data_IF_809786535352
#
_entry.id   IF_809786535352
#
_cell.length_a   1.000
_cell.length_b   1.000
_cell.length_c   1.000
_cell.angle_alpha   90.00
_cell.angle_beta   90.00
_cell.angle_gamma   90.00
#
_symmetry.space_group_name_H-M   'P 1'
#
loop_
_entity.id
_entity.type
_entity.pdbx_description
1 polymer ?
#
# COMPACT_ATOMS: atom_id res chain seq x y z
N UNK A 1 9.00 31.46 -13.69
CA UNK A 1 8.79 31.95 -12.39
C UNK A 1 7.51 31.33 -11.54
N UNK A 2 8.02 29.85 -10.58
CA UNK A 2 6.58 29.31 -10.18
C UNK A 2 6.20 30.04 -9.05
N UNK A 3 4.68 30.48 -8.96
CA UNK A 3 3.74 31.09 -7.57
C UNK A 3 4.10 30.24 -6.73
N UNK A 4 4.91 31.33 -5.05
CA UNK A 4 4.48 30.69 -3.74
C UNK A 4 3.23 30.25 -3.33
N UNK A 5 3.41 29.21 -2.73
CA UNK A 5 2.37 28.82 -1.55
C UNK A 5 1.00 29.38 -1.83
N UNK A 6 -0.01 28.27 -1.34
CA UNK A 6 -1.58 28.61 -1.13
C UNK A 6 -1.86 29.73 0.02
N UNK A 7 -3.12 30.09 -0.22
CA UNK A 7 -3.65 30.89 0.82
C UNK A 7 -3.50 31.06 2.29
N UNK A 8 -2.32 31.84 2.36
CA UNK A 8 -1.76 32.34 3.75
C UNK A 8 -2.79 33.36 4.18
N UNK A 9 -3.15 33.35 5.66
CA UNK A 9 -3.40 34.64 5.99
C UNK A 9 -2.83 35.74 5.75
N UNK A 10 -3.33 36.74 5.18
CA UNK A 10 -2.85 38.27 4.57
C UNK A 10 -2.20 38.57 6.48
N UNK A 11 -0.82 38.93 6.31
CA UNK A 11 -0.33 39.20 7.49
C UNK A 11 -0.49 40.72 8.03
N UNK A 12 -1.37 40.78 9.45
CA UNK A 12 -2.35 41.63 10.16
C UNK A 12 -0.95 42.72 10.16
N UNK A 13 -1.54 43.95 9.33
CA UNK A 13 -0.59 45.60 9.51
C UNK A 13 -0.81 45.50 10.81
N UNK A 14 0.89 45.70 11.59
CA UNK A 14 1.23 45.79 13.26
C UNK A 14 1.63 47.49 13.21
N UNK A 15 0.71 47.76 12.93
CA UNK A 15 1.05 49.40 13.93
C UNK A 15 1.88 49.76 14.76
N UNK A 16 3.02 50.47 14.98
CA UNK A 16 3.26 50.43 16.39
C UNK A 16 2.78 51.80 17.05
N UNK A 17 2.03 51.72 18.09
CA UNK A 17 1.44 52.71 18.91
C UNK A 17 2.51 53.75 19.81
N UNK A 18 1.69 54.49 19.93
CA UNK A 18 2.98 55.90 20.64
C UNK A 18 3.55 55.30 21.98
N UNK A 19 4.78 55.84 22.48
CA UNK A 19 5.53 56.09 23.38
C UNK A 19 4.41 56.59 24.20
N UNK A 20 4.04 55.74 25.42
CA UNK A 20 3.35 56.07 26.16
C UNK A 20 4.31 55.23 27.68
N UNK A 21 3.43 56.13 29.12
CA UNK A 21 4.31 55.63 30.02
C UNK A 21 3.37 54.15 30.58
N UNK A 22 4.02 53.48 31.03
CA UNK A 22 3.77 51.98 31.51
C UNK A 22 2.84 52.48 32.92
N UNK A 23 1.06 52.07 32.86
CA UNK A 23 0.29 52.53 33.44
C UNK A 23 -0.26 51.33 34.34
N UNK A 24 -0.83 51.64 35.48
CA UNK A 24 -1.07 50.33 36.73
C UNK A 24 -2.11 48.86 35.98
N UNK A 25 -2.70 49.36 35.02
CA UNK A 25 -3.75 48.29 34.35
C UNK A 25 -2.81 47.65 33.44
N UNK A 26 -1.50 48.22 33.10
CA UNK A 26 -0.62 47.89 32.02
C UNK A 26 0.35 46.48 32.82
N UNK A 27 0.16 46.54 34.14
CA UNK A 27 0.88 45.65 34.88
C UNK A 27 -0.14 44.54 35.35
N UNK A 28 -1.59 44.90 35.06
CA UNK A 28 -2.53 43.87 35.51
C UNK A 28 -2.52 43.31 34.52
N UNK A 29 -2.19 43.15 33.22
CA UNK A 29 -2.39 42.17 31.64
C UNK A 29 -1.11 41.55 32.11
N UNK A 30 -0.38 41.80 32.36
CA UNK A 30 1.21 41.21 32.45
C UNK A 30 0.89 39.48 33.78
N UNK A 31 -0.05 40.17 34.65
CA UNK A 31 -0.65 38.98 35.26
C UNK A 31 -1.52 37.83 34.87
N UNK A 32 -2.34 38.01 33.64
CA UNK A 32 -2.76 37.54 33.26
C UNK A 32 -2.15 36.23 31.96
N UNK A 33 -2.68 35.13 32.44
CA UNK A 33 -1.79 34.27 32.25
C UNK A 33 -2.25 34.08 30.13
N UNK A 34 -1.47 34.06 29.72
CA UNK A 34 -1.81 34.10 28.33
C UNK A 34 -2.00 33.16 27.73
N UNK A 35 -3.06 32.91 26.43
CA UNK A 35 -3.89 31.84 26.24
C UNK A 35 -2.92 31.24 25.53
N UNK A 36 -2.86 29.31 26.17
CA UNK A 36 -2.80 28.51 25.38
C UNK A 36 -2.26 28.24 24.45
N UNK A 37 -1.48 27.80 23.63
CA UNK A 37 -1.51 27.80 22.22
C UNK A 37 -1.73 26.00 22.19
N UNK A 38 -3.03 26.38 20.98
CA UNK A 38 -3.74 24.95 20.98
C UNK A 38 -3.08 24.10 20.66
N UNK A 39 -3.11 22.65 21.58
CA UNK A 39 -2.67 21.92 21.42
C UNK A 39 -3.16 20.60 19.83
N UNK A 40 -2.95 20.27 19.34
CA UNK A 40 -3.04 19.19 17.82
C UNK A 40 -4.21 18.91 18.15
N UNK A 41 -5.39 18.95 17.68
CA UNK A 41 -6.29 17.95 17.17
C UNK A 41 -6.49 17.17 16.19
N UNK A 42 -5.84 17.32 15.17
CA UNK A 42 -5.47 16.41 13.61
C UNK A 42 -4.34 15.93 13.96
N UNK A 43 -3.65 14.88 12.80
CA UNK A 43 -2.72 14.59 12.49
C UNK A 43 -3.14 14.68 10.62
N UNK A 44 -2.87 15.66 10.40
CA UNK A 44 -2.67 16.06 8.78
C UNK A 44 -1.58 15.74 7.80
N UNK A 45 -1.32 15.30 6.70
CA UNK A 45 -0.20 15.25 6.16
C UNK A 45 1.23 16.13 5.82
N UNK A 46 0.59 17.78 6.20
CA UNK A 46 1.81 18.34 6.73
C UNK A 46 2.64 18.04 7.60
N UNK A 47 2.04 17.46 8.91
CA UNK A 47 2.25 16.87 10.42
C UNK A 47 3.40 15.42 10.10
N UNK A 48 2.67 14.36 8.47
CA UNK A 48 3.47 13.43 8.39
C UNK A 48 4.50 14.10 7.50
N UNK A 49 4.91 14.90 6.76
CA UNK A 49 5.84 15.63 6.23
C UNK A 49 7.02 15.74 7.16
N UNK A 50 6.43 16.77 8.39
CA UNK A 50 7.43 16.77 9.34
C UNK A 50 8.08 15.79 10.20
N UNK A 51 6.67 14.89 9.93
CA UNK A 51 7.71 13.88 10.86
C UNK A 51 8.51 13.08 10.11
N UNK A 52 8.88 12.40 9.17
CA UNK A 52 9.65 12.03 8.21
C UNK A 52 10.55 12.97 8.28
N UNK A 53 10.96 14.12 8.23
CA UNK A 53 11.84 15.44 8.20
C UNK A 53 12.56 15.27 9.61
N UNK A 54 11.85 14.97 10.54
CA UNK A 54 12.09 14.56 12.31
C UNK A 54 13.19 13.43 12.38
N UNK A 55 12.43 12.18 11.45
CA UNK A 55 12.45 11.03 11.71
C UNK A 55 14.34 11.08 11.02
N UNK A 56 14.25 11.42 9.93
CA UNK A 56 15.61 11.42 9.19
C UNK A 56 16.98 12.26 9.97
N UNK A 57 16.50 12.63 11.42
CA UNK A 57 17.59 13.13 11.95
C UNK A 57 18.19 14.30 11.32
N UNK A 58 17.27 15.53 10.77
CA UNK A 58 17.36 16.71 10.19
C UNK A 58 17.87 17.65 11.87
N UNK A 59 18.07 18.78 11.11
CA UNK A 59 18.45 20.06 12.55
C UNK A 59 17.30 20.71 12.28
N UNK A 60 16.82 21.35 13.34
CA UNK A 60 15.66 22.07 13.41
C UNK A 60 15.33 23.18 12.36
N UNK A 61 16.37 23.95 12.39
CA UNK A 61 16.66 24.94 10.86
C UNK A 61 16.26 24.40 9.71
N UNK A 62 16.43 23.36 9.71
CA UNK A 62 16.14 22.70 8.02
C UNK A 62 15.32 22.20 8.06
N UNK A 63 14.04 21.54 8.74
CA UNK A 63 12.79 21.07 9.14
C UNK A 63 12.05 22.63 9.14
N UNK A 64 12.45 23.43 9.80
CA UNK A 64 11.61 24.87 9.51
C UNK A 64 11.83 25.78 7.85
N UNK A 65 12.86 25.00 7.32
CA UNK A 65 12.88 25.84 5.62
C UNK A 65 12.63 24.98 4.96
N UNK A 66 12.39 23.64 4.99
CA UNK A 66 11.80 22.57 4.19
C UNK A 66 10.77 22.69 3.91
N UNK A 67 10.00 22.36 5.56
CA UNK A 67 8.39 22.50 5.91
C UNK A 67 7.51 23.92 5.78
N UNK A 68 8.60 24.76 6.17
CA UNK A 68 7.78 25.83 6.12
C UNK A 68 7.41 26.53 7.44
N UNK A 69 7.23 25.78 8.31
CA UNK A 69 6.78 25.74 9.42
C UNK A 69 7.62 26.23 10.66
N UNK A 70 7.42 27.50 11.04
CA UNK A 70 7.72 28.15 12.16
C UNK A 70 8.42 27.64 13.24
N UNK A 71 9.90 28.04 14.24
CA UNK A 71 10.26 27.45 14.95
C UNK A 71 9.26 27.35 16.39
N UNK A 72 7.99 28.04 16.53
CA UNK A 72 7.39 27.87 17.71
C UNK A 72 6.49 26.58 17.61
N UNK A 73 5.84 26.58 16.21
CA UNK A 73 5.16 25.39 15.73
C UNK A 73 5.11 24.23 15.90
N UNK A 74 7.02 24.52 15.12
CA UNK A 74 7.58 22.93 15.81
C UNK A 74 8.07 22.80 16.70
N UNK A 75 8.14 23.35 17.74
CA UNK A 75 8.14 23.11 19.42
C UNK A 75 7.25 22.59 19.98
N UNK A 76 5.74 23.13 19.64
CA UNK A 76 4.76 22.11 20.68
C UNK A 76 4.40 21.07 19.74
N UNK A 77 4.45 21.03 18.26
CA UNK A 77 4.94 19.41 17.54
C UNK A 77 5.30 18.54 18.03
N UNK A 78 6.93 18.49 18.62
CA UNK A 78 7.78 18.02 19.15
C UNK A 78 7.24 17.51 20.90
N UNK A 79 6.60 18.64 21.60
CA UNK A 79 6.08 17.95 22.69
C UNK A 79 4.65 17.13 22.94
N UNK A 80 4.22 17.06 21.95
CA UNK A 80 2.82 16.14 21.42
C UNK A 80 3.35 14.97 21.62
N UNK A 81 2.55 14.04 22.39
CA UNK A 81 3.02 12.29 22.09
C UNK A 81 2.32 11.51 20.91
N UNK A 82 1.59 11.99 20.97
CA UNK A 82 0.70 11.41 19.10
C UNK A 82 1.46 11.70 17.58
N UNK A 83 2.26 12.75 17.93
CA UNK A 83 3.38 13.05 16.88
C UNK A 83 4.53 12.72 17.19
N UNK A 84 5.05 12.51 18.64
CA UNK A 84 6.21 11.22 18.90
C UNK A 84 6.47 10.04 18.11
N UNK A 85 5.10 9.25 18.29
CA UNK A 85 4.46 7.73 17.86
C UNK A 85 4.84 7.99 16.53
N UNK A 86 4.25 9.00 16.23
CA UNK A 86 4.34 9.19 14.30
C UNK A 86 5.78 8.98 14.10
N UNK A 87 6.37 10.21 14.40
CA UNK A 87 7.81 10.08 14.40
C UNK A 87 8.49 8.81 14.75
N UNK A 88 8.35 8.20 15.36
CA UNK A 88 9.12 6.86 15.77
C UNK A 88 8.66 5.63 14.94
N UNK A 89 7.46 6.09 14.47
CA UNK A 89 7.04 4.68 12.75
C UNK A 89 7.77 5.08 11.75
N UNK A 90 8.35 6.66 11.64
CA UNK A 90 8.92 6.58 10.12
C UNK A 90 10.48 6.08 10.69
N UNK A 91 10.37 6.64 12.08
CA UNK A 91 11.97 5.94 11.98
C UNK A 91 12.48 4.26 11.66
N UNK A 92 11.02 3.83 12.40
CA UNK A 92 10.90 2.06 12.35
C UNK A 92 11.47 1.76 10.60
N UNK A 93 10.41 2.56 9.68
CA UNK A 93 10.51 2.65 8.50
C UNK A 93 11.87 2.87 7.85
N UNK A 94 12.37 3.84 8.13
CA UNK A 94 13.80 4.48 7.32
C UNK A 94 14.60 3.81 8.02
N UNK A 95 14.85 3.23 9.21
CA UNK A 95 15.90 2.44 9.80
C UNK A 95 15.84 1.12 8.78
N UNK A 96 14.51 0.37 8.43
CA UNK A 96 14.21 -0.86 8.01
C UNK A 96 14.89 -0.94 6.43
N UNK A 97 14.40 0.47 5.84
CA UNK A 97 15.12 0.35 4.33
C UNK A 97 16.66 0.19 4.61
N UNK A 98 17.01 1.54 5.05
CA UNK A 98 18.53 1.46 5.38
C UNK A 98 19.41 0.39 6.11
N UNK A 99 18.84 -0.44 6.58
CA UNK A 99 19.06 -1.85 7.08
C UNK A 99 19.36 -2.97 5.81
N UNK A 100 18.58 -3.07 5.06
CA UNK A 100 17.88 -3.20 3.28
C UNK A 100 19.18 -2.49 2.21
N UNK A 101 19.44 -1.70 1.93
CA UNK A 101 20.80 -0.89 1.84
C UNK A 101 22.14 -0.73 2.10
N UNK A 102 22.05 -1.05 3.46
CA UNK A 102 23.29 -1.59 4.58
C UNK A 102 23.70 -2.65 4.16
N UNK A 103 23.45 -3.80 3.91
CA UNK A 103 22.98 -5.04 3.04
C UNK A 103 24.35 -4.93 2.18
N UNK A 104 25.62 -5.19 2.61
CA UNK A 104 26.71 -5.03 1.50
C UNK A 104 26.81 -6.11 1.06
N UNK A 105 26.20 -7.14 0.34
CA UNK A 105 25.51 -7.70 -0.52
C UNK A 105 24.77 -6.98 -1.59
N UNK A 106 23.39 -6.14 -0.70
CA UNK A 106 22.89 -5.26 -1.86
C UNK A 106 23.74 -4.56 -2.37
N UNK A 107 24.58 -3.71 -1.86
CA UNK A 107 25.54 -2.52 -2.09
C UNK A 107 26.25 -3.54 -3.71
N UNK A 108 27.11 -4.43 -3.13
CA UNK A 108 27.53 -4.88 -4.61
C UNK A 108 26.60 -5.69 -5.39
N UNK A 109 25.80 -5.90 -5.51
CA UNK A 109 24.64 -6.80 -6.18
C UNK A 109 24.44 -5.46 -7.31
N UNK A 110 24.10 -4.02 -6.64
CA UNK A 110 23.85 -3.00 -7.86
C UNK A 110 24.79 -2.69 -8.44
N UNK A 111 26.17 -2.50 -7.96
CA UNK A 111 27.42 -2.53 -8.79
C UNK A 111 27.76 -3.26 -9.66
N UNK A 112 27.58 -4.50 -9.22
CA UNK A 112 27.94 -5.73 -10.26
C UNK A 112 26.50 -5.33 -11.83
N UNK A 113 25.63 -5.08 -11.15
CA UNK A 113 24.74 -5.22 -12.10
C UNK A 113 24.69 -4.26 -12.93
N UNK A 114 25.03 -2.70 -12.54
CA UNK A 114 25.52 -1.79 -13.91
C UNK A 114 26.66 -1.71 -14.13
N UNK A 115 27.53 -2.66 -13.81
CA UNK A 115 28.60 -2.91 -14.76
C UNK A 115 28.22 -3.84 -15.71
N UNK A 116 27.37 -4.91 -15.60
CA UNK A 116 26.78 -5.63 -16.44
C UNK A 116 26.34 -5.18 -17.44
N UNK A 117 25.10 -3.99 -17.49
CA UNK A 117 24.43 -3.62 -18.26
C UNK A 117 25.24 -2.59 -19.39
N UNK A 118 26.35 -2.05 -18.82
CA UNK A 118 27.30 -1.30 -19.65
C UNK A 118 27.79 -2.20 -20.32
N UNK A 119 28.77 -3.27 -20.04
CA UNK A 119 29.35 -4.31 -20.74
C UNK A 119 28.28 -4.42 -22.00
N UNK A 120 27.26 -5.23 -21.39
CA UNK A 120 26.03 -5.24 -22.57
C UNK A 120 25.61 -4.00 -23.54
N UNK A 121 25.65 -2.60 -23.14
CA UNK A 121 25.44 -2.03 -24.09
C UNK A 121 26.83 -1.48 -25.38
N UNK A 122 27.83 -2.08 -24.84
CA UNK A 122 29.16 -2.05 -25.43
C UNK A 122 29.41 -2.85 -26.57
N UNK A 123 28.63 -3.83 -26.10
CA UNK A 123 28.27 -5.56 -27.19
C UNK A 123 27.45 -4.91 -27.90
N UNK A 124 25.94 -4.21 -27.84
CA UNK A 124 25.32 -4.57 -28.77
C UNK A 124 25.75 -3.26 -29.34
N UNK A 125 26.18 -1.93 -29.17
CA UNK A 125 27.01 -0.71 -30.20
C UNK A 125 28.27 -2.03 -31.10
N UNK A 126 28.82 -2.22 -30.57
CA UNK A 126 30.02 -3.27 -31.27
C UNK A 126 28.96 -4.37 -32.40
N UNK A 127 27.63 -5.36 -32.07
CA UNK A 127 27.39 -5.45 -32.68
C UNK A 127 26.75 -4.92 -33.96
N UNK A 128 25.99 -3.80 -33.58
CA UNK A 128 25.44 -2.67 -34.82
C UNK A 128 26.51 -2.45 -35.83
N UNK A 129 28.04 -1.66 -35.08
CA UNK A 129 28.77 -1.58 -35.57
C UNK A 129 29.40 -2.38 -36.95
N UNK A 130 29.52 -3.38 -36.56
CA UNK A 130 30.01 -4.74 -36.96
C UNK A 130 29.03 -5.40 -37.90
N UNK A 131 27.56 -4.90 -38.15
CA UNK A 131 26.52 -5.77 -38.47
C UNK A 131 26.32 -6.87 -38.55
N UNK A 132 26.72 -7.11 -37.11
CA UNK A 132 25.92 -8.58 -36.36
C UNK A 132 25.00 -8.65 -35.97
N UNK A 133 24.69 -9.36 -35.82
CA UNK A 133 22.89 -9.80 -34.89
C UNK A 133 23.62 -10.01 -33.66
N UNK A 134 22.83 -9.93 -32.68
CA UNK A 134 23.11 -11.20 -31.40
C UNK A 134 21.66 -12.04 -31.73
N UNK A 135 22.08 -13.20 -30.71
CA UNK A 135 20.86 -13.87 -31.10
C UNK A 135 19.57 -13.46 -30.46
N UNK A 136 18.25 -13.43 -30.98
CA UNK A 136 17.35 -12.99 -30.79
C UNK A 136 16.47 -13.47 -29.37
N UNK A 137 17.06 -14.55 -28.72
CA UNK A 137 16.74 -15.28 -27.65
C UNK A 137 17.26 -14.18 -26.23
N UNK A 138 18.49 -13.62 -26.42
CA UNK A 138 19.39 -13.05 -25.19
C UNK A 138 18.49 -11.27 -25.55
N UNK A 139 18.52 -11.22 -26.76
CA UNK A 139 17.39 -9.75 -26.74
C UNK A 139 16.32 -9.86 -26.50
N UNK A 140 15.55 -10.81 -26.23
CA UNK A 140 14.24 -11.04 -25.69
C UNK A 140 14.89 -10.72 -24.35
N UNK A 141 15.57 -11.81 -23.55
CA UNK A 141 15.93 -11.77 -22.51
C UNK A 141 16.29 -10.46 -21.60
N UNK A 142 16.91 -9.32 -22.14
CA UNK A 142 17.49 -8.37 -22.29
C UNK A 142 16.01 -7.34 -21.84
N UNK A 143 15.37 -7.30 -22.88
CA UNK A 143 13.93 -6.56 -22.91
C UNK A 143 13.16 -6.74 -21.56
N UNK A 144 12.88 -8.17 -21.50
CA UNK A 144 12.09 -8.90 -20.40
C UNK A 144 12.50 -8.28 -18.89
N UNK A 145 14.12 -8.54 -18.71
CA UNK A 145 14.60 -7.88 -17.66
C UNK A 145 14.67 -6.13 -17.03
N UNK A 146 14.74 -5.53 -18.09
CA UNK A 146 14.40 -4.23 -18.15
C UNK A 146 13.43 -3.87 -18.26
N UNK A 147 12.48 -4.33 -18.86
CA UNK A 147 10.67 -4.09 -18.34
C UNK A 147 10.22 -4.64 -16.89
N UNK A 148 10.68 -5.89 -16.16
CA UNK A 148 10.23 -6.11 -15.33
C UNK A 148 11.11 -4.98 -13.99
N UNK A 149 12.39 -4.45 -14.21
CA UNK A 149 12.74 -3.43 -13.20
C UNK A 149 11.86 -1.90 -12.98
N UNK A 150 11.45 -1.37 -14.13
CA UNK A 150 10.99 -0.42 -14.48
C UNK A 150 9.21 -0.54 -14.56
N UNK A 151 9.17 -1.42 -13.79
CA UNK A 151 7.43 -1.80 -13.64
C UNK A 151 6.78 -1.73 -14.60
N UNK A 152 7.10 -2.10 -16.00
CA UNK A 152 6.75 -2.83 -16.81
C UNK A 152 6.49 -4.24 -17.08
N UNK A 153 7.10 -4.76 -16.52
CA UNK A 153 6.54 -6.32 -16.70
C UNK A 153 5.68 -7.25 -16.05
N UNK A 154 5.01 -8.14 -16.08
CA UNK A 154 3.95 -8.94 -15.67
C UNK A 154 4.04 -8.78 -14.30
N UNK A 155 2.50 -8.23 -14.08
CA UNK A 155 2.10 -8.02 -12.73
C UNK A 155 1.03 -9.02 -12.40
N UNK A 156 1.88 -10.05 -11.55
CA UNK A 156 0.56 -11.17 -10.72
C UNK A 156 -0.08 -10.88 -9.66
N UNK A 157 -1.37 -9.95 -10.29
CA UNK A 157 -2.37 -9.52 -8.79
C UNK A 157 -3.22 -10.72 -8.64
N UNK A 158 -2.32 -11.37 -7.77
CA UNK A 158 -2.82 -11.88 -6.58
C UNK A 158 -4.42 -11.50 -6.06
N UNK A 159 -5.69 -11.46 -6.48
CA UNK A 159 -6.46 -10.81 -6.05
C UNK A 159 -7.06 -12.15 -5.22
N UNK A 160 -6.85 -11.86 -3.75
CA UNK A 160 -7.76 -12.43 -2.48
C UNK A 160 -8.92 -12.00 -2.64
N UNK A 161 -9.74 -12.89 -3.76
CA UNK A 161 -10.92 -12.84 -3.17
C UNK A 161 -11.67 -13.41 -2.06
N UNK A 162 -11.82 -12.72 -0.85
CA UNK A 162 -12.39 -13.17 0.06
C UNK A 162 -13.76 -13.64 -0.01
N UNK A 163 -14.20 -14.40 -1.03
CA UNK A 163 -15.93 -14.73 -1.00
C UNK A 163 -16.00 -15.28 0.53
N UNK A 164 -16.79 -15.08 1.29
CA UNK A 164 -16.89 -15.25 2.47
C UNK A 164 -18.50 -16.57 2.40
N UNK A 165 -17.75 -17.93 2.12
CA UNK A 165 -18.66 -18.93 2.13
C UNK A 165 -19.63 -18.84 3.06
N UNK A 166 -19.42 -18.20 4.20
CA UNK A 166 -19.81 -18.36 5.43
C UNK A 166 -21.47 -17.05 5.45
N UNK A 167 -21.12 -16.06 4.90
CA UNK A 167 -22.03 -15.19 4.56
C UNK A 167 -22.97 -15.28 3.58
N UNK A 168 -22.42 -16.42 2.84
CA UNK A 168 -23.49 -16.62 1.57
C UNK A 168 -24.37 -18.22 2.02
N UNK A 169 -23.88 -18.71 2.96
CA UNK A 169 -24.60 -19.85 3.32
C UNK A 169 -25.36 -19.66 4.59
N UNK A 170 -25.38 -18.63 5.36
CA UNK A 170 -25.96 -18.42 6.54
C UNK A 170 -27.27 -16.90 5.55
N UNK A 171 -26.81 -16.59 4.27
CA UNK A 171 -28.24 -16.18 3.68
C UNK A 171 -29.09 -17.27 3.26
N UNK A 172 -28.49 -18.06 2.91
CA UNK A 172 -28.88 -18.81 2.26
C UNK A 172 -29.88 -19.69 3.03
N UNK A 173 -29.69 -19.92 4.49
CA UNK A 173 -30.38 -20.75 5.51
C UNK A 173 -31.04 -19.62 5.97
N UNK A 174 -31.19 -18.57 6.00
CA UNK A 174 -32.09 -17.71 6.39
C UNK A 174 -33.32 -17.16 5.31
N UNK A 175 -33.10 -17.64 4.08
CA UNK A 175 -34.29 -17.39 3.00
C UNK A 175 -34.77 -18.82 2.85
N UNK A 176 -33.97 -20.02 3.42
CA UNK A 176 -34.79 -21.90 3.60
C UNK A 176 -35.57 -21.62 4.36
N UNK A 177 -35.62 -21.07 5.60
CA UNK A 177 -36.30 -20.87 7.02
C UNK A 177 -37.45 -20.25 6.66
N UNK A 178 -37.67 -19.59 6.48
CA UNK A 178 -38.98 -18.64 5.70
C UNK A 178 -39.16 -18.85 4.87
N UNK A 179 -39.94 -19.96 4.23
CA UNK A 179 -40.25 -20.99 3.24
C UNK A 179 -41.20 -22.38 3.41
N UNK A 180 -40.52 -22.78 4.98
CA UNK A 180 -41.31 -24.17 5.55
C UNK A 180 -42.59 -23.26 6.29
N UNK A 181 -43.96 -23.14 6.12
CA UNK A 181 -44.79 -22.83 6.52
C UNK A 181 -46.03 -23.52 5.72
N UNK A 182 -46.43 -24.12 4.75
CA UNK A 182 -47.19 -25.25 4.51
C UNK A 182 -47.55 -26.39 5.53
N UNK A 183 -49.05 -26.25 6.01
CA UNK A 183 -49.70 -26.79 6.79
C UNK A 183 -49.81 -28.16 5.59
N UNK A 184 -49.60 -29.00 6.52
CA UNK A 184 -50.06 -30.67 6.43
C UNK A 184 -51.20 -30.81 6.86
N UNK A 185 -52.78 -30.73 6.41
CA UNK A 185 -53.37 -31.37 6.74
C UNK A 185 -53.32 -33.23 6.62
N UNK A 186 -54.38 -33.72 7.87
CA UNK A 186 -53.79 -35.13 7.60
C UNK A 186 -55.06 -36.06 6.84
N UNK A 187 -55.28 -36.78 6.45
CA UNK A 187 -55.99 -38.22 6.00
C UNK A 187 -56.66 -38.60 5.40
N UNK A 188 -56.60 -38.97 4.73
CA UNK A 188 -57.67 -40.33 4.26
C UNK A 188 -57.66 -41.93 3.66
N UNK A 189 -56.80 -42.52 3.49
CA UNK A 189 -56.91 -43.37 2.37
C UNK A 189 -57.80 -44.20 2.03
N UNK A 190 -58.02 -45.34 1.18
CA UNK A 190 -57.52 -45.76 0.59
C UNK A 190 -58.31 -46.48 -0.96
N UNK A 191 -57.62 -46.67 -2.22
CA UNK A 191 -57.92 -48.16 -3.15
C UNK A 191 -56.62 -48.11 -4.25
N UNK A 192 -56.69 -49.74 -4.07
CA UNK A 192 -56.74 -50.67 -5.58
C UNK A 192 -55.76 -50.60 -6.37
N UNK A 193 -55.26 -51.73 -6.22
CA UNK A 193 -53.83 -52.57 -7.39
C UNK A 193 -55.21 -53.60 -8.11
N UNK A 194 -54.87 -54.03 -9.24
CA UNK A 194 -54.23 -54.90 -9.70
C UNK A 194 -54.18 -54.50 -11.84
N UNK A 195 -53.34 -55.57 -12.37
CA UNK A 195 -51.85 -56.01 -12.28
C UNK A 195 -51.55 -56.21 -14.08
N UNK A 196 -50.09 -56.45 -13.52
CA UNK A 196 -49.60 -56.65 -15.05
C UNK A 196 -47.79 -56.19 -14.88
N UNK A 197 -47.15 -57.61 -14.64
CA UNK A 197 -45.56 -57.94 -15.47
C UNK A 197 -45.24 -57.57 -16.67
N UNK A 198 -43.88 -57.64 -16.24
CA UNK A 198 -42.76 -58.05 -15.77
C UNK A 198 -41.37 -57.44 -16.39
N UNK A 199 -40.88 -57.01 -15.09
CA UNK A 199 -39.20 -57.78 -15.05
C UNK A 199 -38.40 -57.39 -15.79
N UNK A 200 -37.31 -56.69 -16.05
CA UNK A 200 -36.00 -56.78 -16.58
C UNK A 200 -35.08 -56.36 -16.35
N UNK A 201 -33.71 -56.58 -15.11
CA UNK A 201 -32.96 -56.45 -14.93
C UNK A 201 -32.11 -55.76 -15.42
N UNK A 202 -31.45 -54.21 -15.29
CA UNK A 202 -29.72 -54.67 -15.86
C UNK A 202 -28.94 -53.42 -15.33
N UNK A 203 -27.60 -53.69 -14.97
CA UNK A 203 -26.74 -53.55 -13.63
C UNK A 203 -26.29 -51.86 -14.24
N UNK A 204 -25.54 -51.17 -13.42
CA UNK A 204 -24.43 -50.09 -13.47
C UNK A 204 -23.24 -50.03 -14.06
N UNK A 205 -23.40 -49.02 -14.84
CA UNK A 205 -21.68 -48.76 -15.29
C UNK A 205 -21.17 -47.21 -14.76
N UNK A 206 -20.09 -48.13 -13.86
CA UNK A 206 -19.19 -46.74 -13.64
C UNK A 206 -18.17 -46.43 -15.00
N UNK A 207 -17.70 -45.01 -15.48
CA UNK A 207 -16.50 -44.60 -16.17
C UNK A 207 -16.24 -43.50 -15.48
N UNK A 208 -14.70 -44.29 -14.70
CA UNK A 208 -13.58 -43.58 -14.38
C UNK A 208 -12.74 -43.31 -16.05
N UNK A 209 -12.00 -42.35 -16.12
CA UNK A 209 -11.01 -42.54 -16.88
C UNK A 209 -10.07 -41.28 -16.47
N UNK A 210 -8.74 -41.44 -16.70
CA UNK A 210 -7.38 -40.85 -15.92
C UNK A 210 -6.57 -40.16 -16.43
N UNK A 211 -5.47 -39.50 -16.01
CA UNK A 211 -4.51 -38.43 -15.91
C UNK A 211 -3.43 -39.19 -16.99
N UNK A 212 -2.57 -38.41 -17.46
CA UNK A 212 -1.52 -38.36 -18.01
C UNK A 212 -0.44 -37.74 -17.89
N UNK A 213 0.26 -38.54 -17.41
CA UNK A 213 1.77 -38.13 -16.78
C UNK A 213 2.72 -38.41 -17.65
N UNK A 214 3.69 -37.52 -18.28
CA UNK A 214 5.05 -37.56 -18.84
C UNK A 214 5.49 -38.08 -19.70
N UNK A 215 6.55 -37.53 -20.64
CA UNK A 215 8.15 -38.34 -20.62
C UNK A 215 9.01 -37.75 -21.62
N UNK A 216 10.15 -36.81 -21.15
CA UNK A 216 11.07 -36.81 -21.28
C UNK A 216 11.92 -37.91 -22.29
N UNK A 217 12.56 -37.38 -22.98
CA UNK A 217 14.35 -37.79 -24.33
C UNK A 217 14.69 -36.71 -25.08
N UNK A 218 16.08 -36.21 -24.79
CA UNK A 218 16.76 -36.50 -24.84
C UNK A 218 17.50 -36.88 -26.43
N UNK A 219 18.59 -35.40 -26.70
CA UNK A 219 20.04 -35.59 -27.81
C UNK A 219 19.73 -36.06 -29.08
N UNK A 220 20.06 -35.59 -30.17
CA UNK A 220 21.44 -35.95 -30.75
C UNK A 220 21.85 -35.00 -31.45
#
# INVERSE_FOLDING_TARGET
MAPLRGPGKIAKDWTLGPVRELTRPDLELLKEKRAAIPTIQSIKDSHHRVARLCAMGLRTGDIVEQSGYGYGRLSVLRKDPAFLDLVESYRREINASAREQVDEYHAMLVENMVRAERMLADKLEEAEAEGSTLPTRDLIAIARDAADRTGYGKKNTTVNVNVDFAAKLEAARQRSARVITVARAPESAPAVIPPGLPVGADEPQEQTTPVPVARSVRRV
#
